data_IF_073585202123
#
_entry.id   IF_073585202123
#
_cell.length_a   1.000
_cell.length_b   1.000
_cell.length_c   1.000
_cell.angle_alpha   90.00
_cell.angle_beta   90.00
_cell.angle_gamma   90.00
#
_symmetry.space_group_name_H-M   'P 1'
#
loop_
_entity.id
_entity.type
_entity.pdbx_description
1 polymer ?
#
# COMPACT_ATOMS: atom_id res chain seq x y z
N UNK A 1 -25.45 4.97 7.28
CA UNK A 1 -25.27 3.77 7.41
C UNK A 1 -25.01 3.39 5.63
N UNK A 2 -24.70 3.64 4.55
CA UNK A 2 -25.12 3.11 3.53
C UNK A 2 -25.27 2.10 3.30
N UNK A 3 -26.54 0.99 3.03
CA UNK A 3 -26.73 -0.13 2.51
C UNK A 3 -26.04 -0.61 1.14
N UNK A 4 -24.54 -0.91 0.93
CA UNK A 4 -24.31 -1.35 0.05
C UNK A 4 -24.49 -2.98 0.25
N UNK A 5 -25.07 -3.44 -1.08
CA UNK A 5 -24.93 -5.06 -1.22
C UNK A 5 -23.62 -5.56 -1.73
N UNK A 6 -23.08 -6.18 -1.81
CA UNK A 6 -21.44 -6.83 -3.04
C UNK A 6 -22.27 -7.68 -3.77
N UNK A 7 -21.75 -7.38 -5.09
CA UNK A 7 -22.80 -7.67 -6.19
C UNK A 7 -21.30 -8.29 -7.44
N UNK A 8 -21.46 -9.23 -8.19
CA UNK A 8 -20.65 -9.91 -9.06
C UNK A 8 -20.05 -8.61 -10.24
N UNK A 9 -18.46 -8.57 -9.91
CA UNK A 9 -17.68 -7.38 -10.96
C UNK A 9 -17.62 -6.71 -9.73
N UNK A 10 -17.61 -6.51 -8.68
CA UNK A 10 -16.98 -5.57 -7.75
C UNK A 10 -15.85 -5.73 -7.55
N UNK A 11 -14.91 -4.76 -6.91
CA UNK A 11 -13.51 -4.94 -6.37
C UNK A 11 -13.85 -4.31 -4.82
N UNK A 12 -13.35 -5.52 -4.30
CA UNK A 12 -13.88 -5.42 -2.61
C UNK A 12 -12.11 -5.09 -2.04
N UNK A 13 -11.87 -3.86 -0.94
CA UNK A 13 -10.76 -3.71 -0.33
C UNK A 13 -11.48 -4.03 0.81
N UNK A 14 -10.28 -4.17 1.79
CA UNK A 14 -10.29 -5.14 3.11
C UNK A 14 -9.38 -4.55 3.57
N UNK A 15 -8.86 -3.30 4.58
CA UNK A 15 -8.10 -2.61 5.52
C UNK A 15 -8.30 -3.10 6.76
N UNK A 16 -7.33 -4.20 7.56
CA UNK A 16 -7.54 -4.93 8.49
C UNK A 16 -6.53 -4.97 9.41
N UNK A 17 -6.38 -4.04 10.49
CA UNK A 17 -4.91 -4.36 11.69
C UNK A 17 -5.27 -5.58 12.96
N UNK A 18 -4.50 -6.26 13.30
CA UNK A 18 -4.98 -7.09 15.00
C UNK A 18 -4.02 -6.48 15.49
N UNK A 19 -4.38 -6.60 16.74
CA UNK A 19 -3.69 -6.66 18.00
C UNK A 19 -3.34 -7.59 19.01
N UNK A 20 -2.51 -8.03 18.89
CA UNK A 20 -1.53 -9.20 19.51
C UNK A 20 -2.22 -9.42 20.82
N UNK A 21 -3.08 -10.26 21.70
CA UNK A 21 -3.33 -10.04 23.04
C UNK A 21 -1.85 -10.41 23.64
N UNK A 22 -1.09 -11.26 23.81
CA UNK A 22 -0.32 -11.59 24.25
C UNK A 22 1.23 -10.73 24.15
N UNK A 23 1.88 -10.07 22.64
CA UNK A 23 2.78 -9.77 22.58
C UNK A 23 2.51 -7.79 22.70
N UNK A 24 1.08 -7.64 22.57
CA UNK A 24 0.67 -6.29 22.35
C UNK A 24 1.56 -5.48 20.95
N UNK A 25 1.76 -6.26 19.96
CA UNK A 25 2.14 -5.89 18.54
C UNK A 25 0.87 -5.56 17.47
N UNK A 26 0.44 -4.50 16.92
CA UNK A 26 -0.27 -4.43 15.74
C UNK A 26 0.46 -5.01 14.47
N UNK A 27 -0.73 -5.26 13.48
CA UNK A 27 -0.68 -5.50 12.26
C UNK A 27 -1.23 -4.34 11.95
N UNK A 28 -0.65 -4.28 10.52
CA UNK A 28 -2.19 -3.18 9.22
C UNK A 28 -1.91 -4.22 7.86
N UNK A 29 -2.68 -4.27 7.25
CA UNK A 29 -2.65 -4.30 6.13
C UNK A 29 -4.04 -4.59 5.26
N UNK A 30 -3.73 -4.40 3.77
CA UNK A 30 -4.84 -4.45 3.04
C UNK A 30 -4.87 -5.34 1.93
N UNK A 31 -5.85 -5.76 1.70
CA UNK A 31 -6.01 -6.85 0.19
C UNK A 31 -7.51 -6.38 -0.41
N UNK A 32 -6.90 -6.67 -1.74
CA UNK A 32 -8.19 -6.61 -2.90
C UNK A 32 -8.76 -7.79 -2.78
N UNK A 33 -10.01 -7.97 -3.52
CA UNK A 33 -10.82 -8.98 -4.18
C UNK A 33 -11.71 -8.81 -5.14
N UNK A 34 -11.31 -9.39 -6.02
CA UNK A 34 -12.30 -9.08 -7.27
C UNK A 34 -13.81 -10.33 -7.25
N UNK A 35 -14.95 -9.95 -6.80
CA UNK A 35 -16.25 -11.02 -7.56
C UNK A 35 -16.48 -11.25 -8.61
N UNK A 36 -16.65 -12.29 -9.30
CA UNK A 36 -16.68 -12.88 -10.62
C UNK A 36 -17.40 -12.91 -11.05
N UNK A 37 -17.99 -12.46 -11.71
CA UNK A 37 -18.98 -12.77 -12.95
C UNK A 37 -19.56 -14.03 -13.14
N UNK A 38 -20.90 -14.29 -13.47
CA UNK A 38 -20.98 -15.34 -13.91
C UNK A 38 -20.56 -16.01 -15.17
N UNK A 39 -19.58 -17.14 -15.18
CA UNK A 39 -18.70 -18.19 -16.45
C UNK A 39 -17.27 -17.45 -16.06
N UNK A 40 -16.84 -16.43 -15.01
CA UNK A 40 -15.41 -15.81 -15.35
C UNK A 40 -15.03 -16.42 -14.35
N UNK A 41 -13.80 -16.99 -14.83
CA UNK A 41 -12.23 -17.88 -13.67
C UNK A 41 -11.10 -16.51 -13.59
N UNK A 42 -11.34 -15.46 -13.76
CA UNK A 42 -10.41 -14.62 -13.83
C UNK A 42 -10.65 -13.35 -13.37
N UNK A 43 -9.92 -12.30 -13.03
CA UNK A 43 -10.45 -10.82 -12.33
C UNK A 43 -10.29 -10.30 -14.16
N UNK A 44 -11.04 -9.11 -14.69
CA UNK A 44 -10.41 -8.44 -15.68
C UNK A 44 -8.77 -8.02 -15.90
N UNK A 45 -8.30 -8.00 -17.12
CA UNK A 45 -6.97 -8.05 -17.13
C UNK A 45 -5.96 -6.68 -16.56
N UNK A 46 -6.77 -5.79 -17.38
CA UNK A 46 -6.91 -4.13 -16.41
C UNK A 46 -6.69 -3.96 -15.20
N UNK A 47 -7.82 -4.75 -14.35
CA UNK A 47 -7.84 -4.92 -12.64
C UNK A 47 -6.31 -5.24 -12.18
N UNK A 48 -5.97 -6.69 -12.61
CA UNK A 48 -4.43 -6.99 -12.55
C UNK A 48 -3.79 -6.49 -13.00
N UNK A 49 -3.34 -5.27 -14.10
CA UNK A 49 -2.23 -4.89 -14.32
C UNK A 49 -2.72 -3.75 -13.56
N UNK A 50 -3.63 -3.07 -13.17
CA UNK A 50 -3.01 -2.04 -11.90
C UNK A 50 -2.67 -2.37 -10.50
N UNK A 51 -2.82 -3.96 -10.44
CA UNK A 51 -2.66 -4.61 -8.93
C UNK A 51 -1.06 -4.29 -9.51
N UNK A 52 -0.67 -4.65 -10.47
CA UNK A 52 1.02 -4.84 -11.06
C UNK A 52 1.48 -3.59 -10.35
N UNK A 53 0.77 -2.80 -11.26
CA UNK A 53 1.49 -1.30 -11.07
C UNK A 53 1.63 -0.70 -9.73
N UNK A 54 0.75 -1.27 -8.97
CA UNK A 54 0.72 -0.69 -7.25
C UNK A 54 1.82 -1.37 -6.85
N UNK A 55 2.10 -2.74 -6.99
CA UNK A 55 3.08 -3.64 -6.79
C UNK A 55 4.82 -3.20 -7.55
N UNK A 56 4.44 -2.32 -8.29
CA UNK A 56 5.72 -1.79 -9.23
C UNK A 56 5.94 -0.59 -8.27
N UNK A 57 5.09 -0.02 -7.80
CA UNK A 57 5.04 1.34 -6.33
C UNK A 57 5.79 0.88 -5.73
N UNK A 58 5.50 0.06 -5.11
CA UNK A 58 5.82 -0.78 -3.96
C UNK A 58 7.41 -0.90 -4.20
N UNK A 59 7.42 -1.61 -4.67
CA UNK A 59 9.08 -2.12 -5.18
C UNK A 59 9.55 -0.94 -5.12
N UNK A 60 9.41 0.21 -5.39
CA UNK A 60 9.59 1.71 -5.99
C UNK A 60 9.99 2.26 -4.49
N UNK A 61 9.12 2.57 -3.78
CA UNK A 61 9.11 2.79 -2.41
C UNK A 61 10.61 2.34 -1.79
N UNK A 62 10.52 0.54 -1.78
CA UNK A 62 11.60 0.03 -1.12
C UNK A 62 12.95 0.10 -1.33
N UNK A 63 13.07 0.03 -3.08
CA UNK A 63 14.69 0.60 -3.23
C UNK A 63 14.25 1.91 -3.03
N UNK A 64 13.76 2.79 -2.47
CA UNK A 64 14.35 4.17 -2.02
C UNK A 64 14.79 4.62 -0.26
N UNK A 65 14.12 3.03 0.68
CA UNK A 65 13.60 3.27 2.12
C UNK A 65 14.88 2.68 2.47
N UNK A 66 15.92 3.36 3.01
CA UNK A 66 17.11 2.98 2.90
C UNK A 66 17.20 3.26 4.75
N UNK A 67 17.91 2.98 5.73
CA UNK A 67 18.11 2.82 7.13
C UNK A 67 19.08 4.53 7.14
N UNK A 68 19.09 5.18 7.90
CA UNK A 68 19.14 6.71 7.82
C UNK A 68 18.86 7.58 6.83
N UNK A 69 18.14 7.25 6.43
CA UNK A 69 17.09 7.99 4.84
C UNK A 69 16.01 8.86 5.90
N UNK A 70 15.52 10.36 5.90
CA UNK A 70 14.50 10.93 6.37
C UNK A 70 13.10 10.22 5.40
N UNK A 71 11.93 10.40 5.97
CA UNK A 71 10.96 9.86 5.41
C UNK A 71 10.46 10.87 4.40
N UNK A 72 11.00 12.16 4.41
CA UNK A 72 10.24 13.10 3.46
C UNK A 72 11.48 13.13 2.25
N UNK A 73 12.41 12.31 2.50
CA UNK A 73 14.01 12.16 0.89
C UNK A 73 13.30 10.61 0.97
N UNK A 74 12.85 9.49 1.04
CA UNK A 74 12.01 8.43 0.69
C UNK A 74 11.14 8.78 -0.21
N UNK A 75 9.98 9.94 0.76
CA UNK A 75 8.97 10.32 0.01
C UNK A 75 9.27 10.60 -1.24
N UNK A 76 9.78 11.63 -1.34
CA UNK A 76 10.03 12.60 -3.09
C UNK A 76 11.10 11.64 -3.66
N UNK A 77 11.80 11.21 -3.72
CA UNK A 77 12.34 9.87 -4.68
C UNK A 77 11.53 9.01 -5.42
N UNK A 78 10.91 8.28 -4.30
CA UNK A 78 10.17 7.07 -4.94
C UNK A 78 8.46 8.09 -5.89
N UNK A 79 7.99 9.43 -5.17
CA UNK A 79 7.27 9.90 -5.98
C UNK A 79 7.59 10.73 -7.09
N UNK A 80 8.67 10.93 -7.27
CA UNK A 80 9.66 10.96 -8.53
C UNK A 80 9.92 10.02 -9.49
N UNK A 81 10.52 8.99 -8.73
CA UNK A 81 10.51 8.23 -10.04
C UNK A 81 9.44 6.94 -10.27
N UNK A 82 8.18 6.62 -9.73
CA UNK A 82 7.09 6.26 -9.67
C UNK A 82 6.49 7.16 -11.28
N UNK A 83 6.36 8.57 -11.16
CA UNK A 83 6.03 9.31 -12.12
C UNK A 83 6.56 9.76 -13.22
N UNK A 84 8.30 9.13 -13.40
CA UNK A 84 8.78 9.10 -14.25
C UNK A 84 8.85 7.78 -15.29
N UNK A 85 8.38 6.82 -14.29
CA UNK A 85 7.65 5.33 -14.93
C UNK A 85 6.27 5.51 -15.15
N UNK A 86 5.26 6.95 -15.31
CA UNK A 86 4.31 7.02 -15.45
C UNK A 86 3.63 6.72 -14.45
N UNK A 87 3.38 6.17 -13.55
CA UNK A 87 2.27 5.63 -12.48
C UNK A 87 1.90 7.00 -12.27
N UNK A 88 0.84 6.72 -11.61
CA UNK A 88 -0.04 7.61 -10.42
C UNK A 88 -0.18 7.82 -9.19
N UNK A 89 0.86 8.19 -8.57
CA UNK A 89 0.98 7.38 -7.29
C UNK A 89 0.59 8.21 -5.88
N UNK A 90 0.24 7.30 -4.98
CA UNK A 90 -0.19 7.95 -3.48
C UNK A 90 0.52 7.46 -2.60
N UNK A 91 1.42 7.90 -1.85
CA UNK A 91 2.36 7.30 -0.64
C UNK A 91 1.74 7.74 0.98
N UNK A 92 1.48 6.89 1.98
CA UNK A 92 1.20 7.39 3.11
C UNK A 92 1.68 6.63 3.99
N UNK A 93 2.86 5.85 3.74
CA UNK A 93 3.35 4.86 4.84
C UNK A 93 4.15 5.23 6.21
N UNK A 94 3.78 4.26 7.31
CA UNK A 94 4.03 4.93 8.26
C UNK A 94 4.55 3.38 9.34
N UNK A 95 5.69 3.35 10.57
CA UNK A 95 5.92 2.70 11.46
C UNK A 95 4.78 1.84 11.83
N UNK A 96 4.91 0.86 12.05
CA UNK A 96 3.69 0.29 12.85
C UNK A 96 4.77 -0.81 14.32
N UNK A 97 3.95 -1.44 14.98
CA UNK A 97 4.55 -1.86 15.72
C UNK A 97 3.50 -2.05 17.04
N UNK A 98 4.18 -1.63 18.33
CA UNK A 98 3.20 -1.27 19.97
C UNK A 98 1.88 -0.61 19.52
N UNK A 99 2.18 0.13 18.28
CA UNK A 99 0.58 1.11 17.91
C UNK A 99 0.17 0.52 16.59
N UNK A 100 -0.95 0.59 16.05
CA UNK A 100 -0.99 0.66 14.63
C UNK A 100 -0.22 1.56 13.98
N UNK A 101 -0.35 2.87 14.08
CA UNK A 101 0.50 3.91 13.75
C UNK A 101 1.66 4.06 14.97
N UNK A 102 2.77 3.65 14.55
CA UNK A 102 3.61 3.61 15.91
C UNK A 102 4.45 5.01 15.22
N UNK A 103 5.40 5.25 16.45
CA UNK A 103 6.25 6.49 16.77
C UNK A 103 7.44 6.01 15.80
N UNK A 104 7.88 7.29 14.91
CA UNK A 104 8.89 7.25 13.64
C UNK A 104 8.68 8.31 12.94
N UNK A 105 9.39 7.66 11.45
CA UNK A 105 9.62 8.24 10.45
C UNK A 105 8.44 8.40 9.46
N UNK A 106 7.38 9.15 9.23
CA UNK A 106 6.28 9.08 8.12
C UNK A 106 6.81 9.27 6.49
N UNK A 107 6.64 8.20 5.66
CA UNK A 107 6.67 8.66 4.41
C UNK A 107 5.49 8.64 3.67
N UNK A 108 5.21 10.58 3.26
CA UNK A 108 3.79 11.05 3.07
C UNK A 108 2.75 10.98 4.26
N UNK A 109 1.93 11.87 4.03
CA UNK A 109 0.41 11.01 4.69
C UNK A 109 -0.16 11.24 3.22
N UNK A 110 -1.51 10.41 3.53
CA UNK A 110 -2.70 10.35 2.63
C UNK A 110 -3.15 12.08 2.71
N UNK A 111 -3.24 12.75 3.71
CA UNK A 111 -3.92 13.93 3.75
C UNK A 111 -2.49 14.95 3.26
N UNK A 112 -1.68 14.86 3.00
CA UNK A 112 -0.73 15.84 2.91
C UNK A 112 0.88 14.69 1.74
N UNK A 113 0.41 15.37 0.50
CA UNK A 113 1.42 14.34 -0.58
C UNK A 113 2.68 15.03 -1.05
N UNK A 114 3.29 15.68 0.06
CA UNK A 114 4.35 16.69 0.16
C UNK A 114 5.33 16.51 1.47
N UNK A 115 5.86 17.59 1.51
CA UNK A 115 6.85 17.53 2.57
C UNK A 115 6.14 17.16 3.96
N UNK A 116 6.14 16.43 4.81
CA UNK A 116 5.40 16.30 6.46
C UNK A 116 6.58 17.22 7.11
N UNK A 117 6.77 18.11 8.17
CA UNK A 117 7.28 18.91 8.83
C UNK A 117 7.36 17.84 10.49
N UNK A 118 7.93 17.18 11.14
CA UNK A 118 8.39 16.30 11.98
C UNK A 118 8.63 15.09 11.97
N UNK A 119 7.89 14.67 11.58
CA UNK A 119 7.81 13.03 11.44
C UNK A 119 8.25 12.70 10.06
N UNK A 120 7.51 13.36 9.19
CA UNK A 120 8.86 13.00 8.11
C UNK A 120 10.14 13.53 8.11
N UNK A 121 10.64 14.30 8.57
CA UNK A 121 12.15 14.45 8.84
C UNK A 121 13.08 13.86 9.68
N UNK A 122 12.43 12.93 10.25
CA UNK A 122 12.88 11.15 11.41
C UNK A 122 13.59 10.76 10.64
N UNK A 123 14.42 9.89 10.79
CA UNK A 123 15.49 8.96 9.60
C UNK A 123 14.83 7.57 9.93
N UNK A 124 14.76 6.71 8.79
CA UNK A 124 14.43 5.73 9.38
C UNK A 124 15.75 5.08 10.06
N UNK A 125 14.98 3.83 11.07
CA UNK A 125 16.31 3.17 12.07
C UNK A 125 16.25 2.01 11.39
N UNK A 126 17.06 0.95 12.34
CA UNK A 126 17.15 -0.52 11.78
C UNK A 126 16.23 -1.42 12.46
N UNK A 127 15.47 -2.31 12.05
CA UNK A 127 14.49 -3.10 13.26
C UNK A 127 13.05 -2.48 13.30
N UNK A 128 13.22 -1.18 12.24
CA UNK A 128 11.81 -0.67 12.32
C UNK A 128 10.80 -1.29 11.55
N UNK A 129 9.42 -1.55 11.74
CA UNK A 129 8.64 -2.65 11.19
C UNK A 129 7.88 -1.17 10.33
N UNK A 130 7.21 -0.99 9.55
CA UNK A 130 6.31 -0.02 8.45
C UNK A 130 5.41 -0.69 8.02
N UNK A 131 3.81 -0.45 8.48
CA UNK A 131 2.98 -0.07 7.10
C UNK A 131 3.45 0.31 5.67
N UNK A 132 3.70 -0.45 5.19
CA UNK A 132 3.91 0.56 3.65
C UNK A 132 2.41 0.44 3.00
N UNK A 133 1.73 1.79 2.94
CA UNK A 133 0.79 1.74 2.83
C UNK A 133 0.89 3.02 2.00
N UNK A 134 0.33 2.29 0.45
CA UNK A 134 0.63 3.15 -0.90
C UNK A 134 -1.09 2.82 -1.52
N UNK A 135 -0.55 3.81 -2.45
CA UNK A 135 -1.96 3.28 -4.11
C UNK A 135 -1.75 3.83 -4.93
N UNK A 136 -2.22 3.60 -5.91
CA UNK A 136 -1.95 3.84 -7.20
C UNK A 136 -3.62 3.87 -7.81
N UNK A 137 -4.09 4.68 -9.13
CA UNK A 137 -5.43 4.72 -9.72
C UNK A 137 -4.75 4.68 -10.92
N UNK A 138 -5.63 3.80 -12.05
CA UNK A 138 -6.19 4.28 -13.25
C UNK A 138 -7.33 4.33 -13.76
N UNK A 139 -7.47 4.71 -15.12
CA UNK A 139 -9.35 4.65 -15.85
C UNK A 139 -9.19 2.94 -15.78
N UNK A 140 -10.17 2.52 -15.69
CA UNK A 140 -10.38 0.89 -16.13
C UNK A 140 -11.34 0.67 -17.39
N UNK A 141 -10.53 -0.21 -18.32
CA UNK A 141 -11.71 0.30 -19.67
C UNK A 141 -13.04 -0.66 -19.41
N UNK A 142 -12.72 -2.20 -18.55
CA UNK A 142 -14.01 -3.09 -18.19
C UNK A 142 -14.94 -2.62 -17.30
N UNK A 143 -14.88 -1.29 -16.95
CA UNK A 143 -16.54 -0.14 -15.92
C UNK A 143 -16.21 1.07 -16.81
N UNK A 144 -16.73 0.99 -18.19
CA UNK A 144 -16.25 2.31 -18.79
C UNK A 144 -15.60 3.17 -18.91
N UNK A 145 -14.31 3.31 -18.51
CA UNK A 145 -13.22 4.19 -18.06
C UNK A 145 -13.44 4.85 -16.70
N UNK A 146 -14.21 4.61 -15.39
CA UNK A 146 -14.04 4.51 -14.78
C UNK A 146 -12.75 4.59 -13.83
N UNK A 147 -12.11 5.71 -12.91
CA UNK A 147 -11.31 5.74 -12.73
C UNK A 147 -11.27 4.88 -11.41
N UNK A 148 -10.59 4.07 -10.60
CA UNK A 148 -9.91 2.81 -10.12
C UNK A 148 -8.98 3.08 -9.15
N UNK A 149 -8.75 3.63 -7.56
CA UNK A 149 -7.99 3.19 -6.93
C UNK A 149 -7.63 1.61 -6.00
N UNK A 150 -6.26 1.17 -6.77
CA UNK A 150 -5.86 0.21 -5.84
C UNK A 150 -5.01 0.02 -4.86
N UNK A 151 -5.23 0.15 -3.62
CA UNK A 151 -4.88 0.00 -2.32
C UNK A 151 -4.08 -1.11 -2.35
N UNK A 152 -2.71 -0.78 -1.62
CA UNK A 152 -1.82 -1.80 -1.46
C UNK A 152 -1.47 -1.43 0.20
N UNK A 153 -1.23 -2.94 1.20
CA UNK A 153 -0.64 -2.09 2.37
C UNK A 153 -0.04 -3.92 3.02
N UNK A 154 1.16 -3.77 3.21
CA UNK A 154 1.55 -4.54 3.79
C UNK A 154 3.07 -4.22 4.99
N UNK A 155 3.06 -5.17 5.97
CA UNK A 155 4.50 -4.83 6.81
C UNK A 155 5.40 -5.01 6.64
N UNK A 156 6.42 -4.33 6.64
CA UNK A 156 7.81 -4.24 5.79
C UNK A 156 8.93 -4.30 7.21
N UNK A 157 9.88 -4.92 7.56
CA UNK A 157 11.07 -4.84 8.47
C UNK A 157 12.35 -4.20 7.71
N UNK A 158 12.47 -2.91 8.23
CA UNK A 158 14.00 -2.54 7.74
C UNK A 158 14.83 -2.81 8.46
N UNK A 159 15.63 -4.26 8.32
CA UNK A 159 16.95 -4.38 8.89
C UNK A 159 18.03 -4.39 7.88
N UNK A 160 19.01 -5.79 7.74
CA UNK A 160 19.74 -5.59 7.01
C UNK A 160 19.36 -6.00 5.29
N UNK A 161 17.94 -6.16 5.08
CA UNK A 161 17.42 -6.50 3.64
C UNK A 161 16.19 -5.58 3.97
N UNK A 162 15.16 -5.65 3.13
CA UNK A 162 13.74 -5.22 3.47
C UNK A 162 13.13 -6.57 3.00
N UNK A 163 12.46 -7.49 4.33
CA UNK A 163 11.95 -8.92 4.11
C UNK A 163 10.40 -7.99 4.42
N UNK A 164 10.01 -8.99 3.79
CA UNK A 164 8.05 -9.08 3.74
C UNK A 164 7.55 -9.84 5.09
N UNK A 165 6.78 -9.28 5.90
CA UNK A 165 6.81 -10.11 7.36
C UNK A 165 5.56 -11.00 6.96
N UNK A 166 4.71 -10.14 6.56
CA UNK A 166 3.30 -10.88 5.67
C UNK A 166 3.92 -11.18 4.11
N UNK A 167 2.40 -12.12 3.69
CA UNK A 167 2.94 -12.53 2.03
C UNK A 167 2.38 -11.19 1.34
N UNK A 168 2.89 -10.53 0.37
CA UNK A 168 2.48 -9.67 -0.49
C UNK A 168 1.53 -10.10 -1.45
N UNK A 169 0.58 -9.09 -1.53
CA UNK A 169 -0.42 -9.52 -2.58
C UNK A 169 -0.11 -9.44 -4.29
N UNK A 170 0.11 -10.09 -5.17
CA UNK A 170 0.97 -10.72 -6.44
C UNK A 170 -0.54 -10.63 -7.16
N UNK A 171 -1.86 -11.21 -6.90
CA UNK A 171 -3.26 -11.51 -7.24
C UNK A 171 -4.03 -10.82 -6.89
N UNK A 172 -5.22 -10.62 -7.78
CA UNK A 172 -6.57 -10.18 -6.98
C UNK A 172 -7.26 -11.54 -6.14
N UNK A 173 -7.58 -11.71 -5.19
CA UNK A 173 -8.11 -12.85 -4.88
C UNK A 173 -9.87 -12.87 -5.52
N UNK A 174 -9.96 -13.87 -5.69
CA UNK A 174 -11.59 -14.17 -6.49
C UNK A 174 -12.39 -14.83 -5.63
N UNK A 175 -13.14 -14.58 -5.46
CA UNK A 175 -14.86 -14.52 -4.90
C UNK A 175 -15.98 -14.91 -5.47
#
# INVERSE_FOLDING_TARGET
MFDVTIEPGDLIHCDIGINGQYVQLHTDMQWVAYILREGEKKAPQDLQALLDCGNRFRQIVMENMHVGKQGNAVFTAAMRQAKAEGIQPMLYSHPVGTFGHGAGPTIGLYTNQGFVPGTGERTIEEDTCFALELNVYDNISCWDGQRVFMYLEETICRAAENDYIDGHQTKLLLI
#
